data_IF_241038785228
#
_entry.id   IF_241038785228
#
_cell.length_a   1.000
_cell.length_b   1.000
_cell.length_c   1.000
_cell.angle_alpha   90.00
_cell.angle_beta   90.00
_cell.angle_gamma   90.00
#
_symmetry.space_group_name_H-M   'P 1'
#
loop_
_entity.id
_entity.type
_entity.pdbx_description
1 polymer ?
#
# COMPACT_ATOMS: atom_id res chain seq x y z
N UNK A 1 32.26 -11.72 -38.70
CA UNK A 1 30.86 -10.95 -38.42
C UNK A 1 30.27 -10.85 -36.82
N UNK A 2 31.77 -9.87 -36.10
CA UNK A 2 31.57 -9.62 -34.35
C UNK A 2 31.07 -8.38 -34.00
N UNK A 3 30.84 -7.89 -34.79
CA UNK A 3 29.37 -6.90 -34.15
C UNK A 3 27.79 -7.26 -33.90
N UNK A 4 27.31 -8.03 -34.19
CA UNK A 4 26.23 -8.48 -33.89
C UNK A 4 26.11 -8.78 -32.49
N UNK A 5 26.77 -9.65 -31.91
CA UNK A 5 27.16 -10.51 -31.11
C UNK A 5 27.33 -9.62 -29.71
N UNK A 6 28.65 -8.50 -30.10
CA UNK A 6 28.59 -7.25 -29.03
C UNK A 6 27.48 -6.38 -28.55
N UNK A 7 26.74 -6.32 -29.75
CA UNK A 7 25.44 -5.11 -29.51
C UNK A 7 24.67 -5.99 -28.54
N UNK A 8 24.12 -7.28 -28.66
CA UNK A 8 23.23 -8.22 -28.06
C UNK A 8 23.80 -7.92 -26.79
N UNK A 9 25.27 -8.11 -26.11
CA UNK A 9 25.26 -8.68 -24.93
C UNK A 9 25.20 -6.93 -24.32
N UNK A 10 25.78 -6.07 -24.76
CA UNK A 10 26.15 -4.65 -24.28
C UNK A 10 24.31 -4.23 -23.68
N UNK A 11 23.60 -4.74 -24.60
CA UNK A 11 22.27 -4.42 -24.38
C UNK A 11 21.65 -5.41 -23.29
N UNK A 12 21.89 -6.52 -23.47
CA UNK A 12 21.58 -7.23 -22.40
C UNK A 12 21.58 -6.84 -20.66
N UNK A 13 23.39 -6.53 -20.72
CA UNK A 13 23.73 -6.09 -19.21
C UNK A 13 23.15 -4.46 -19.15
N UNK A 14 22.93 -3.92 -20.12
CA UNK A 14 22.44 -2.28 -20.14
C UNK A 14 20.85 -2.85 -19.39
N UNK A 15 20.03 -3.41 -20.01
CA UNK A 15 19.16 -4.03 -19.42
C UNK A 15 18.96 -4.38 -17.92
N UNK A 16 19.43 -5.41 -17.86
CA UNK A 16 19.48 -5.91 -15.93
C UNK A 16 20.21 -4.72 -15.27
N UNK A 17 20.75 -3.93 -15.90
CA UNK A 17 21.74 -2.52 -14.93
C UNK A 17 20.20 -1.91 -14.93
N UNK A 18 19.42 -1.32 -15.78
CA UNK A 18 18.31 -0.94 -15.34
C UNK A 18 17.31 -1.60 -14.87
N UNK A 19 17.33 -3.16 -14.90
CA UNK A 19 16.82 -3.72 -14.01
C UNK A 19 16.51 -3.59 -12.32
N UNK A 20 17.88 -3.52 -12.05
CA UNK A 20 18.32 -3.76 -10.91
C UNK A 20 17.90 -2.08 -9.81
N UNK A 21 18.36 -1.52 -10.85
CA UNK A 21 18.60 0.08 -10.70
C UNK A 21 16.88 0.52 -10.34
N UNK A 22 15.87 0.04 -10.89
CA UNK A 22 14.55 -0.19 -10.90
C UNK A 22 13.97 -0.60 -9.60
N UNK A 23 14.49 -2.03 -9.53
CA UNK A 23 14.10 -2.86 -8.40
C UNK A 23 14.46 -1.96 -6.93
N UNK A 24 15.95 -1.60 -6.86
CA UNK A 24 16.27 -0.62 -5.62
C UNK A 24 15.26 0.32 -5.34
N UNK A 25 15.08 1.56 -6.23
CA UNK A 25 14.33 2.89 -6.61
C UNK A 25 12.63 2.41 -6.27
N UNK A 26 12.28 0.72 -6.73
CA UNK A 26 10.71 0.85 -6.34
C UNK A 26 10.78 -0.05 -4.94
N UNK A 27 11.47 -0.44 -4.36
CA UNK A 27 11.10 -1.23 -2.84
C UNK A 27 11.92 -0.21 -1.58
N UNK A 28 12.53 1.02 -2.15
CA UNK A 28 13.10 2.26 -1.30
C UNK A 28 11.59 2.93 -1.45
N UNK A 29 11.18 3.10 -2.54
CA UNK A 29 10.53 3.98 -2.55
C UNK A 29 8.94 3.48 -1.81
N UNK A 30 8.35 2.54 -2.13
CA UNK A 30 7.76 1.30 -1.88
C UNK A 30 8.02 1.58 0.30
N UNK A 31 9.46 1.56 0.94
CA UNK A 31 9.78 1.20 2.05
C UNK A 31 9.24 3.25 3.11
N UNK A 32 9.81 4.33 2.00
CA UNK A 32 9.34 5.19 2.30
C UNK A 32 8.17 5.51 2.73
N UNK A 33 6.88 4.93 1.92
CA UNK A 33 5.73 5.06 2.26
C UNK A 33 5.36 3.78 3.51
N UNK A 34 6.13 3.70 4.27
CA UNK A 34 5.89 2.66 5.54
C UNK A 34 6.62 3.22 6.91
N UNK A 35 6.21 2.92 8.31
CA UNK A 35 7.36 3.36 8.93
C UNK A 35 8.81 2.51 8.96
N UNK A 36 8.93 1.94 8.72
CA UNK A 36 10.16 0.90 8.19
C UNK A 36 11.00 1.86 7.77
N UNK A 37 11.22 2.95 7.20
CA UNK A 37 12.01 3.55 6.58
C UNK A 37 13.01 3.56 6.78
N UNK A 38 13.26 4.28 8.27
CA UNK A 38 14.52 4.76 8.78
C UNK A 38 15.73 3.14 9.22
N UNK A 39 14.73 2.12 9.60
CA UNK A 39 15.49 0.76 9.59
C UNK A 39 16.67 0.57 8.62
N UNK A 40 16.24 1.01 6.96
CA UNK A 40 16.72 0.95 6.09
C UNK A 40 17.47 1.65 5.38
N UNK A 41 16.93 2.85 5.50
CA UNK A 41 17.77 3.60 4.61
C UNK A 41 19.46 3.90 5.06
N UNK A 42 20.55 2.97 5.86
CA UNK A 42 21.74 3.31 5.64
C UNK A 42 21.86 2.35 4.70
N UNK A 43 21.09 0.92 4.56
CA UNK A 43 21.42 -0.18 3.87
C UNK A 43 21.16 0.08 2.56
N UNK A 44 20.12 1.28 1.72
CA UNK A 44 20.02 1.27 0.35
C UNK A 44 20.68 2.56 -0.02
N UNK A 45 21.39 3.15 1.13
CA UNK A 45 22.73 3.85 0.79
C UNK A 45 24.07 2.98 0.43
N UNK A 46 23.84 2.29 1.32
CA UNK A 46 25.09 1.50 0.37
C UNK A 46 24.94 0.59 -0.49
N UNK A 47 23.47 0.06 -0.46
CA UNK A 47 23.39 -0.51 -2.03
C UNK A 47 23.79 0.12 -3.36
N UNK A 48 23.29 1.16 -2.85
CA UNK A 48 23.36 2.71 -3.96
C UNK A 48 24.71 2.81 -4.25
N UNK A 49 25.47 3.13 -3.60
CA UNK A 49 27.18 3.01 -3.75
C UNK A 49 27.71 1.98 -4.23
N UNK A 50 27.40 0.75 -3.84
CA UNK A 50 28.10 -0.67 -4.40
C UNK A 50 27.40 -0.82 -5.95
N UNK A 51 26.24 -0.52 -6.62
CA UNK A 51 25.78 -0.35 -7.77
C UNK A 51 26.61 0.58 -8.31
N UNK A 52 26.52 1.72 -8.21
CA UNK A 52 27.55 2.97 -8.97
C UNK A 52 29.03 2.76 -8.90
N UNK A 53 29.58 1.87 -8.09
CA UNK A 53 31.13 1.54 -7.70
C UNK A 53 31.31 0.45 -8.59
N UNK A 54 30.51 -0.57 -8.39
CA UNK A 54 30.91 -2.35 -9.14
C UNK A 54 30.34 -2.42 -10.05
N UNK A 55 31.19 -2.37 -11.10
CA UNK A 55 31.05 -2.69 -12.83
C UNK A 55 30.96 -3.91 -13.19
N UNK A 56 31.43 -4.78 -11.69
CA UNK A 56 31.26 -6.12 -12.16
C UNK A 56 29.88 -7.28 -11.65
N UNK A 57 29.53 -7.87 -12.78
CA UNK A 57 27.95 -8.60 -12.15
C UNK A 57 28.04 -9.30 -10.75
N UNK A 58 29.01 -9.99 -10.29
CA UNK A 58 28.98 -10.49 -8.95
C UNK A 58 28.59 -9.53 -7.67
N UNK A 59 28.76 -7.94 -8.20
CA UNK A 59 28.32 -7.12 -6.99
C UNK A 59 27.00 -7.16 -7.30
N UNK A 60 26.39 -6.83 -8.25
CA UNK A 60 25.26 -6.73 -9.02
C UNK A 60 24.18 -7.98 -8.50
N UNK A 61 24.74 -9.21 -8.55
CA UNK A 61 23.99 -10.27 -8.53
C UNK A 61 23.95 -10.51 -7.05
N UNK A 62 24.95 -9.52 -5.79
CA UNK A 62 25.01 -10.07 -4.88
C UNK A 62 23.71 -8.80 -4.21
N UNK A 63 23.41 -7.41 -4.39
CA UNK A 63 22.30 -7.11 -4.45
C UNK A 63 21.18 -6.67 -4.56
N UNK A 64 21.30 -7.44 -5.69
CA UNK A 64 19.85 -7.93 -6.25
C UNK A 64 19.27 -9.10 -5.31
N UNK A 65 20.29 -10.31 -4.85
CA UNK A 65 19.71 -11.37 -3.71
C UNK A 65 19.48 -10.69 -2.95
N UNK A 66 20.11 -9.65 -2.18
CA UNK A 66 19.93 -9.14 -0.94
C UNK A 66 18.55 -8.52 -1.50
N UNK A 67 18.28 -7.74 -2.18
CA UNK A 67 16.73 -7.14 -2.51
C UNK A 67 15.65 -7.81 -2.40
N UNK A 68 15.93 -8.71 -3.10
CA UNK A 68 14.96 -10.29 -3.07
C UNK A 68 14.44 -10.87 -1.53
N UNK A 69 15.85 -10.78 -1.35
CA UNK A 69 15.24 -11.67 0.41
C UNK A 69 14.58 -10.52 1.30
N UNK A 70 15.05 -9.17 1.09
CA UNK A 70 14.02 -8.24 1.64
C UNK A 70 12.50 -7.99 1.19
N UNK A 71 12.24 -7.81 -0.05
CA UNK A 71 11.17 -8.30 -0.33
C UNK A 71 10.39 -9.05 -0.26
N UNK A 72 10.67 -10.21 0.64
CA UNK A 72 10.57 -11.80 0.64
C UNK A 72 9.99 -11.53 2.02
N UNK A 73 10.76 -10.62 3.39
CA UNK A 73 10.75 -10.54 4.26
C UNK A 73 9.26 -9.63 4.50
N UNK A 74 9.99 -8.66 4.29
CA UNK A 74 8.47 -7.43 3.99
C UNK A 74 6.95 -8.42 3.67
N UNK A 75 7.24 -9.11 2.53
CA UNK A 75 5.66 -9.92 2.10
C UNK A 75 5.04 -11.07 3.41
N UNK A 76 5.99 -11.27 4.36
CA UNK A 76 5.89 -12.12 5.43
C UNK A 76 5.23 -11.41 6.41
N UNK A 77 5.90 -10.26 6.99
CA UNK A 77 5.49 -9.13 7.92
C UNK A 77 3.73 -8.74 7.26
N UNK A 78 3.39 -9.08 6.34
CA UNK A 78 2.15 -8.56 5.64
C UNK A 78 2.43 -7.00 4.13
N UNK A 79 3.41 -6.89 4.22
CA UNK A 79 3.34 -5.89 2.96
C UNK A 79 3.46 -6.75 1.58
N UNK A 80 2.58 -5.20 1.26
CA UNK A 80 2.01 -5.71 -0.03
C UNK A 80 2.58 -4.69 -0.98
N UNK A 81 3.85 -5.05 -2.09
CA UNK A 81 4.95 -4.28 -2.22
C UNK A 81 4.36 -3.85 -3.63
N UNK A 82 3.06 -4.35 -4.22
CA UNK A 82 2.32 -4.13 -5.62
C UNK A 82 1.58 -2.42 -5.38
N UNK A 83 1.56 -2.16 -4.20
CA UNK A 83 1.26 -1.06 -3.50
C UNK A 83 1.97 0.18 -2.82
N UNK A 84 2.82 -0.32 -3.24
CA UNK A 84 3.78 1.41 -3.07
C UNK A 84 4.04 2.66 -3.96
N UNK A 85 3.16 2.42 -5.27
CA UNK A 85 2.64 3.39 -6.58
C UNK A 85 1.39 3.52 -5.72
N UNK A 86 0.61 3.34 -4.78
CA UNK A 86 -0.98 3.35 -4.17
C UNK A 86 -0.43 4.57 -3.08
N UNK A 87 -1.38 5.85 -3.26
CA UNK A 87 -1.78 6.34 -2.37
C UNK A 87 -2.50 6.43 -1.18
N UNK A 88 -2.92 6.39 0.26
CA UNK A 88 -3.94 6.60 0.51
C UNK A 88 -4.45 7.81 1.03
N UNK A 89 -5.65 8.32 0.86
CA UNK A 89 -5.73 9.73 1.44
C UNK A 89 -6.67 9.32 1.88
N UNK A 90 -6.66 10.04 3.51
CA UNK A 90 -8.05 10.12 4.49
C UNK A 90 -8.27 11.56 4.61
N UNK A 91 -9.12 12.36 4.40
CA UNK A 91 -9.21 13.53 4.48
C UNK A 91 -10.61 14.42 3.96
N UNK A 92 -11.15 15.19 4.41
CA UNK A 92 -12.33 15.87 4.11
C UNK A 92 -13.33 15.05 4.44
N UNK A 93 -14.79 15.46 5.22
CA UNK A 93 -16.42 15.21 5.27
C UNK A 93 -16.83 15.43 3.87
N UNK A 94 -17.65 14.57 3.07
CA UNK A 94 -18.62 14.61 1.56
C UNK A 94 -20.12 14.35 2.21
N UNK A 95 -20.80 15.14 1.67
CA UNK A 95 -22.13 15.22 2.29
C UNK A 95 -22.44 13.63 1.07
N UNK A 96 -23.43 13.88 0.71
CA UNK A 96 -24.40 12.83 -0.21
C UNK A 96 -24.31 13.33 -2.06
N UNK A 97 -23.83 14.50 -1.91
CA UNK A 97 -23.86 14.88 -3.38
C UNK A 97 -22.18 14.41 -4.38
N UNK A 98 -21.67 13.69 -2.76
CA UNK A 98 -20.66 12.60 -3.18
C UNK A 98 -20.44 11.63 -4.28
N UNK A 99 -21.96 11.36 -4.36
CA UNK A 99 -22.66 10.15 -4.85
C UNK A 99 -22.34 10.75 -6.76
N UNK A 100 -22.86 11.78 -6.87
CA UNK A 100 -22.74 12.14 -8.08
C UNK A 100 -21.31 12.81 -8.42
N UNK A 101 -20.33 12.95 -7.71
CA UNK A 101 -18.93 13.23 -8.00
C UNK A 101 -18.51 11.59 -7.93
N UNK A 102 -19.19 10.92 -8.06
CA UNK A 102 -18.23 9.30 -8.69
C UNK A 102 -18.02 8.69 -7.10
N UNK A 103 -18.18 9.07 -5.87
CA UNK A 103 -18.01 8.69 -4.46
C UNK A 103 -18.73 7.07 -4.29
N UNK A 104 -18.37 6.33 -3.75
CA UNK A 104 -18.97 4.99 -3.58
C UNK A 104 -19.44 5.09 -1.65
N UNK A 105 -20.06 4.28 -1.38
CA UNK A 105 -20.28 3.91 0.14
C UNK A 105 -19.27 2.86 0.60
N UNK A 106 -19.06 2.88 1.70
CA UNK A 106 -17.97 2.17 2.31
C UNK A 106 -18.19 2.19 3.81
N UNK A 107 -18.02 1.15 4.83
CA UNK A 107 -18.38 1.02 6.11
C UNK A 107 -16.69 -0.21 5.99
N UNK A 108 -15.99 0.68 7.32
CA UNK A 108 -14.87 -0.36 7.71
C UNK A 108 -14.91 -0.54 9.04
N UNK A 109 -14.65 -1.75 9.23
CA UNK A 109 -14.48 -2.21 10.93
C UNK A 109 -12.91 -2.91 11.18
N UNK A 110 -11.95 -1.58 11.82
CA UNK A 110 -11.31 -2.57 12.79
C UNK A 110 -11.45 -3.61 13.83
N UNK A 111 -10.65 -4.82 13.53
CA UNK A 111 -10.70 -5.31 14.72
C UNK A 111 -9.80 -6.31 15.21
N UNK A 112 -9.22 -6.90 15.98
CA UNK A 112 -8.21 -7.83 16.49
C UNK A 112 -7.60 -8.36 15.45
N UNK A 113 -8.41 -9.08 14.87
CA UNK A 113 -8.21 -10.06 13.89
C UNK A 113 -7.79 -9.62 12.25
N UNK A 114 -8.04 -8.00 11.90
CA UNK A 114 -7.75 -7.61 11.22
C UNK A 114 -8.94 -6.02 10.50
N UNK A 115 -8.75 -5.76 9.34
CA UNK A 115 -9.52 -4.36 8.73
C UNK A 115 -10.43 -5.39 7.97
N UNK A 116 -11.92 -5.18 7.93
CA UNK A 116 -12.84 -5.34 7.46
C UNK A 116 -13.71 -4.68 7.15
N UNK A 117 -14.56 -4.55 5.50
CA UNK A 117 -14.86 -3.68 5.01
C UNK A 117 -16.46 -4.70 4.55
N UNK A 118 -17.54 -3.68 3.74
CA UNK A 118 -18.55 -3.26 3.38
C UNK A 118 -18.86 -2.41 1.99
N UNK A 119 -19.24 -2.54 1.46
CA UNK A 119 -19.55 -1.72 0.58
C UNK A 119 -20.29 -1.54 -0.87
N UNK A 120 -21.26 -0.71 -1.13
CA UNK A 120 -22.46 -0.96 -1.85
C UNK A 120 -23.22 0.44 -2.06
N UNK A 121 -24.76 0.30 -2.85
CA UNK A 121 -25.65 0.75 -2.46
C UNK A 121 -26.35 1.46 -1.64
N UNK A 122 -26.29 0.51 -0.42
CA UNK A 122 -27.68 1.02 0.70
C UNK A 122 -26.92 2.07 1.74
N UNK A 123 -27.55 2.50 2.40
CA UNK A 123 -26.90 3.49 3.09
C UNK A 123 -26.03 3.19 4.01
N UNK A 124 -25.30 4.48 4.68
CA UNK A 124 -23.94 3.95 5.83
C UNK A 124 -24.51 2.80 6.98
N UNK A 125 -25.99 3.22 7.44
CA UNK A 125 -26.07 2.89 8.69
C UNK A 125 -26.33 1.38 8.57
N UNK A 126 -27.37 0.88 7.45
CA UNK A 126 -27.70 -0.42 6.82
C UNK A 126 -26.18 -1.31 6.55
N UNK A 127 -25.58 -0.61 5.75
CA UNK A 127 -24.17 -0.89 5.62
C UNK A 127 -22.77 -1.69 6.81
N UNK A 128 -23.18 -0.45 7.63
CA UNK A 128 -22.60 -0.73 9.13
C UNK A 128 -23.24 -1.99 9.94
N UNK A 129 -24.44 -2.21 9.96
CA UNK A 129 -25.87 -3.03 10.53
C UNK A 129 -24.93 -4.50 10.00
N UNK A 130 -24.67 -4.66 8.83
CA UNK A 130 -24.77 -5.76 8.33
C UNK A 130 -23.45 -6.76 8.19
N UNK A 131 -22.52 -5.66 8.24
CA UNK A 131 -21.15 -5.62 8.74
C UNK A 131 -20.85 -6.31 9.94
N UNK A 132 -21.13 -5.63 10.78
CA UNK A 132 -21.40 -6.26 12.03
C UNK A 132 -22.49 -7.46 12.32
N UNK A 133 -22.92 -7.55 12.07
CA UNK A 133 -23.60 -9.16 12.04
C UNK A 133 -22.67 -10.18 11.01
N UNK A 134 -22.22 -9.42 10.39
CA UNK A 134 -21.38 -10.83 9.72
C UNK A 134 -20.14 -11.29 10.52
N UNK A 135 -19.54 -9.97 11.33
CA UNK A 135 -18.61 -10.15 12.42
C UNK A 135 -18.59 -10.53 13.49
N UNK A 136 -19.86 -10.60 14.14
CA UNK A 136 -20.33 -11.13 14.97
C UNK A 136 -20.47 -12.95 14.95
N UNK A 137 -20.76 -13.06 13.52
CA UNK A 137 -21.69 -14.33 13.06
C UNK A 137 -20.50 -15.11 13.04
N UNK A 138 -19.34 -14.68 12.88
CA UNK A 138 -17.62 -15.34 12.43
C UNK A 138 -16.95 -15.27 13.74
N UNK A 139 -17.54 -14.62 14.89
CA UNK A 139 -16.22 -14.51 15.96
C UNK A 139 -15.26 -13.38 15.82
N UNK A 140 -15.38 -12.70 15.13
CA UNK A 140 -14.65 -11.54 14.66
C UNK A 140 -14.65 -10.34 14.62
N UNK A 141 -15.44 -9.65 15.82
CA UNK A 141 -16.29 -8.42 15.97
C UNK A 141 -15.54 -8.51 17.33
N UNK A 142 -14.14 -8.20 17.88
CA UNK A 142 -13.63 -8.42 18.91
C UNK A 142 -12.84 -6.76 19.26
N UNK A 143 -12.98 -6.01 20.30
CA UNK A 143 -12.65 -4.76 19.71
C UNK A 143 -12.76 -3.33 18.80
N UNK A 144 -13.94 -3.75 18.18
CA UNK A 144 -14.21 -2.96 16.78
C UNK A 144 -14.34 -1.66 17.28
N UNK A 145 -13.73 -1.20 15.87
CA UNK A 145 -13.55 0.23 15.35
C UNK A 145 -14.32 0.56 13.92
N UNK A 146 -15.80 1.26 14.33
CA UNK A 146 -16.13 1.39 12.84
C UNK A 146 -15.87 2.66 12.40
N UNK A 147 -15.73 2.36 11.18
CA UNK A 147 -16.12 4.35 10.23
C UNK A 147 -16.88 3.63 9.26
N UNK A 148 -17.70 5.03 8.77
CA UNK A 148 -18.49 5.31 7.81
C UNK A 148 -18.17 6.30 6.61
N UNK A 149 -17.62 5.75 5.76
CA UNK A 149 -17.34 6.65 4.79
C UNK A 149 -17.39 6.58 3.49
N UNK A 150 -17.09 7.46 2.67
CA UNK A 150 -17.33 7.58 1.57
C UNK A 150 -15.89 7.15 0.45
N UNK A 151 -15.87 6.53 -0.74
CA UNK A 151 -14.15 6.36 -1.22
C UNK A 151 -14.80 6.43 -3.07
N UNK A 152 -13.28 6.94 -3.10
CA UNK A 152 -12.88 7.26 -4.53
C UNK A 152 -11.88 6.79 -4.87
N UNK A 153 -11.60 5.49 -6.40
CA UNK A 153 -10.39 5.44 -6.57
C UNK A 153 -10.52 6.66 -7.31
N UNK A 154 -9.08 7.13 -7.75
CA UNK A 154 -8.22 8.27 -9.29
C UNK A 154 -7.29 7.86 -9.16
N UNK A 155 -6.61 7.12 -10.28
CA UNK A 155 -5.83 7.15 -10.72
C UNK A 155 -4.92 6.23 -9.19
N UNK A 156 -3.91 6.01 -8.99
CA UNK A 156 -3.04 5.75 -8.05
C UNK A 156 -3.63 6.16 -6.40
N UNK A 157 -4.29 6.38 -6.35
CA UNK A 157 -4.93 7.00 -5.08
C UNK A 157 -6.58 6.42 -4.75
N UNK A 158 -6.14 5.91 -3.44
CA UNK A 158 -7.50 5.33 -2.72
C UNK A 158 -8.17 6.98 -1.81
N UNK A 159 -9.35 7.56 -2.45
CA UNK A 159 -9.84 8.72 -1.11
C UNK A 159 -10.80 8.12 -0.36
N UNK A 160 -10.54 8.28 0.88
CA UNK A 160 -11.49 7.93 2.01
C UNK A 160 -11.52 9.19 3.03
N UNK A 161 -13.08 9.94 2.54
CA UNK A 161 -14.07 10.59 3.33
C UNK A 161 -14.67 10.14 4.18
N UNK A 162 -15.16 11.53 5.46
CA UNK A 162 -16.03 11.25 6.09
C UNK A 162 -17.75 10.96 5.84
N UNK A 163 -18.31 10.36 6.26
CA UNK A 163 -19.88 10.61 5.97
C UNK A 163 -20.50 11.33 7.07
N UNK A 164 -21.72 11.91 6.65
CA UNK A 164 -22.35 12.49 8.01
C UNK A 164 -22.79 11.50 9.09
N UNK A 165 -22.38 10.18 9.17
CA UNK A 165 -22.63 9.22 10.10
C UNK A 165 -21.49 9.26 10.74
N UNK A 166 -20.69 9.29 10.38
CA UNK A 166 -19.07 9.45 11.26
C UNK A 166 -18.67 10.57 12.06
N UNK A 167 -18.61 10.40 13.25
CA UNK A 167 -17.83 11.46 14.17
C UNK A 167 -16.35 12.11 14.00
N UNK A 168 -16.43 13.49 13.74
CA UNK A 168 -14.98 13.70 14.12
C UNK A 168 -13.85 12.86 14.65
N UNK A 169 -14.33 12.17 15.99
CA UNK A 169 -12.65 11.93 16.88
C UNK A 169 -12.43 10.77 15.83
N UNK A 170 -14.02 9.66 15.27
CA UNK A 170 -13.63 8.45 14.72
C UNK A 170 -12.46 8.63 13.40
N UNK A 171 -13.25 9.24 12.69
CA UNK A 171 -12.03 10.22 11.39
C UNK A 171 -10.86 10.44 11.85
N UNK A 172 -10.59 11.21 12.96
CA UNK A 172 -9.33 11.80 13.33
C UNK A 172 -8.47 10.38 13.67
N UNK A 173 -9.06 9.36 14.55
CA UNK A 173 -8.88 8.16 14.81
C UNK A 173 -8.24 7.30 13.23
N UNK A 174 -8.91 7.17 12.18
CA UNK A 174 -8.80 6.78 11.15
C UNK A 174 -7.47 7.52 10.54
N UNK A 175 -7.56 8.68 10.75
CA UNK A 175 -6.43 9.42 9.73
C UNK A 175 -5.46 8.84 10.39
N UNK A 176 -5.17 9.18 11.75
CA UNK A 176 -3.97 8.97 12.90
C UNK A 176 -3.56 7.73 12.24
N UNK A 177 -4.52 6.55 12.35
CA UNK A 177 -3.57 4.92 11.18
C UNK A 177 -3.92 5.04 10.53
N UNK A 178 -4.57 5.48 9.54
CA UNK A 178 -3.98 5.61 7.95
C UNK A 178 -2.56 5.97 7.78
N UNK A 179 -2.11 7.14 8.58
CA UNK A 179 -0.99 7.88 8.85
C UNK A 179 -0.21 7.26 9.32
N UNK A 180 0.12 6.73 10.23
CA UNK A 180 0.87 5.55 11.03
C UNK A 180 1.30 4.05 10.10
N UNK A 181 0.70 3.82 9.06
CA UNK A 181 0.70 2.48 8.15
C UNK A 181 -0.31 2.59 7.38
N UNK A 182 -0.34 3.61 5.75
CA UNK A 182 -1.30 3.57 4.90
C UNK A 182 -0.95 2.03 3.85
N UNK A 183 0.36 1.46 3.62
CA UNK A 183 0.31 0.31 3.22
C UNK A 183 -0.72 -1.03 3.69
N UNK A 184 -0.53 -1.07 5.20
CA UNK A 184 -1.02 -2.02 5.78
C UNK A 184 -2.61 -1.91 5.54
N UNK A 185 -3.31 -0.84 5.79
CA UNK A 185 -4.68 -0.54 5.73
C UNK A 185 -4.89 -0.33 4.18
N UNK A 186 -4.47 0.28 2.91
CA UNK A 186 -4.15 -0.31 1.48
C UNK A 186 -4.49 -1.81 1.31
N UNK A 187 -3.49 -2.95 1.81
CA UNK A 187 -4.19 -4.30 2.17
C UNK A 187 -5.29 -4.51 1.82
N UNK A 188 -5.67 -4.06 2.65
CA UNK A 188 -6.98 -4.77 2.82
C UNK A 188 -8.17 -4.01 1.71
N UNK A 189 -8.13 -2.97 1.56
CA UNK A 189 -9.15 -1.80 0.77
C UNK A 189 -8.47 -1.72 -0.95
N UNK A 190 -7.96 -2.69 -0.92
CA UNK A 190 -7.07 -2.87 -2.81
C UNK A 190 -8.28 -3.11 -3.71
N UNK A 191 -9.11 -4.08 -2.71
CA UNK A 191 -10.40 -5.17 -3.46
C UNK A 191 -11.84 -4.01 -3.38
N UNK A 192 -12.19 -2.61 -2.88
CA UNK A 192 -13.02 -1.53 -2.89
C UNK A 192 -12.64 -1.34 -4.28
#
# INVERSE_FOLDING_TARGET
MPEKLTTRLLNNLRDSFQSDWKLLSETEHFLASTPLQQNYEQQFAVWRKRLQTGKNDAVRASVREDLIALRKALRLEGYDLSLGAIQLIVKDFVNDDAAARGFRRVVICFCDAGLFWLSGEANHLELGSDLQVELERKRLYVHPEMHYLWFLWKRDALLLSGSATETKEAFERLQTRAQANPQKVLRYLKAL
#
